data_IF_417133292916
#
_entry.id   IF_417133292916
#
_cell.length_a   1.000
_cell.length_b   1.000
_cell.length_c   1.000
_cell.angle_alpha   90.00
_cell.angle_beta   90.00
_cell.angle_gamma   90.00
#
_symmetry.space_group_name_H-M   'P 1'
#
loop_
_entity.id
_entity.type
_entity.pdbx_description
1 polymer ?
#
# COMPACT_ATOMS: atom_id res chain seq x y z
N UNK A 1 4.57 -2.17 -21.52
CA UNK A 1 3.51 -1.47 -20.33
C UNK A 1 4.42 -0.66 -19.33
N UNK A 2 3.33 0.40 -18.70
CA UNK A 2 3.86 1.45 -17.92
C UNK A 2 4.08 1.76 -17.19
N UNK A 3 4.77 2.09 -15.70
CA UNK A 3 4.33 1.99 -14.25
C UNK A 3 4.18 3.37 -14.22
N UNK A 4 2.97 3.82 -13.71
CA UNK A 4 1.89 4.58 -13.64
C UNK A 4 1.69 5.33 -11.85
N UNK A 5 2.55 5.68 -10.94
CA UNK A 5 2.37 6.27 -9.60
C UNK A 5 0.84 6.68 -10.01
N UNK A 6 -0.36 6.23 -9.61
CA UNK A 6 -1.64 6.91 -9.30
C UNK A 6 -1.91 7.34 -8.63
N UNK A 7 -0.75 7.57 -7.48
CA UNK A 7 -1.13 7.90 -5.80
C UNK A 7 0.15 9.55 -5.98
N UNK A 8 -0.65 10.86 -5.51
CA UNK A 8 0.30 11.66 -5.51
C UNK A 8 0.46 12.42 -3.89
N UNK A 9 1.41 12.36 -3.17
CA UNK A 9 2.62 12.35 -3.63
C UNK A 9 2.83 10.39 -2.92
N UNK A 10 4.01 10.30 -3.77
CA UNK A 10 4.53 8.23 -3.27
C UNK A 10 4.52 8.44 -1.45
N UNK A 11 4.96 9.12 -0.91
CA UNK A 11 5.65 8.68 -0.09
C UNK A 11 4.37 9.35 1.17
N UNK A 12 3.89 8.15 2.31
CA UNK A 12 3.17 8.53 3.05
C UNK A 12 3.32 9.62 4.17
N UNK A 13 4.07 9.69 4.99
CA UNK A 13 4.74 10.95 5.41
C UNK A 13 4.29 12.15 5.17
N UNK A 14 3.86 12.47 4.47
CA UNK A 14 3.32 13.47 3.94
C UNK A 14 1.53 13.33 3.47
N UNK A 15 1.53 12.61 3.89
CA UNK A 15 0.12 11.86 4.14
C UNK A 15 -1.18 11.89 4.86
N UNK A 16 -2.03 12.32 5.00
CA UNK A 16 -3.56 11.76 6.42
C UNK A 16 -3.39 9.91 6.44
N UNK A 17 -2.95 9.69 7.80
CA UNK A 17 -2.85 8.51 8.33
C UNK A 17 -4.20 7.85 7.23
N UNK A 18 -3.78 6.31 6.44
CA UNK A 18 -4.68 5.65 5.98
C UNK A 18 -5.64 4.61 7.29
N UNK A 19 -6.87 4.99 7.22
CA UNK A 19 -7.97 4.30 8.57
C UNK A 19 -8.01 2.52 8.18
N UNK A 20 -7.17 1.75 8.99
CA UNK A 20 -7.53 0.37 8.59
C UNK A 20 -9.08 -0.17 9.44
N UNK A 21 -9.23 -1.35 8.18
CA UNK A 21 -10.68 -1.88 8.98
C UNK A 21 -10.04 -2.86 9.72
N UNK A 22 -10.62 -3.15 11.05
CA UNK A 22 -10.70 -4.46 12.05
C UNK A 22 -11.66 -5.21 12.05
N UNK A 23 -11.72 -6.16 12.33
CA UNK A 23 -13.08 -7.18 12.14
C UNK A 23 -13.35 -7.31 13.95
N UNK A 24 -14.34 -8.07 14.00
CA UNK A 24 -15.02 -7.97 15.51
C UNK A 24 -13.67 -8.91 16.33
N UNK A 25 -13.94 -8.02 17.35
CA UNK A 25 -12.56 -8.72 18.46
C UNK A 25 -11.07 -8.39 18.23
N UNK A 26 -10.85 -7.54 17.07
CA UNK A 26 -9.89 -6.69 16.52
C UNK A 26 -9.89 -4.95 16.78
N UNK A 27 -8.47 -4.66 16.70
CA UNK A 27 -8.58 -3.13 16.73
C UNK A 27 -7.31 -2.99 15.85
N UNK A 28 -7.60 -1.62 14.82
CA UNK A 28 -6.93 -1.08 13.59
C UNK A 28 -6.70 0.28 13.83
N UNK A 29 -5.49 1.37 14.07
CA UNK A 29 -5.38 2.04 14.25
C UNK A 29 -4.25 2.55 13.11
N UNK A 30 -4.02 3.97 12.83
CA UNK A 30 -2.80 4.50 11.67
C UNK A 30 -2.31 6.07 12.43
N UNK A 31 -1.05 6.52 11.96
CA UNK A 31 -0.69 7.70 12.20
C UNK A 31 0.33 7.82 11.98
N UNK A 32 0.31 9.21 10.55
CA UNK A 32 1.64 10.01 10.40
C UNK A 32 2.88 9.65 11.19
N UNK A 33 3.95 9.82 10.74
CA UNK A 33 5.26 9.70 11.20
C UNK A 33 6.44 10.27 10.55
N UNK A 34 7.39 10.65 10.97
CA UNK A 34 8.79 10.92 10.22
C UNK A 34 9.22 10.05 9.23
N UNK A 35 8.67 8.65 9.48
CA UNK A 35 9.31 7.12 8.81
C UNK A 35 8.07 6.85 8.32
N UNK A 36 6.87 7.21 8.34
CA UNK A 36 5.73 7.06 7.05
C UNK A 36 4.42 6.52 7.97
N UNK A 37 3.52 6.45 7.45
CA UNK A 37 2.36 5.71 7.77
C UNK A 37 2.31 4.26 8.74
N UNK A 38 2.47 4.32 10.29
CA UNK A 38 2.37 3.42 10.89
C UNK A 38 0.79 3.13 11.45
N UNK A 39 0.83 1.63 11.35
CA UNK A 39 -0.63 0.79 11.67
C UNK A 39 -0.16 0.01 12.52
N UNK A 40 -1.13 0.40 13.61
CA UNK A 40 -0.94 -0.53 14.73
C UNK A 40 -2.37 -1.22 14.58
N UNK A 41 -1.82 -2.91 14.75
CA UNK A 41 -3.27 -4.27 14.77
C UNK A 41 -2.72 -4.89 16.44
N UNK A 42 -4.06 -5.05 16.63
CA UNK A 42 -4.12 -5.90 17.98
C UNK A 42 -5.61 -6.59 17.46
N UNK A 43 -4.80 -8.24 18.25
CA UNK A 43 -5.46 -9.32 18.27
C UNK A 43 -4.94 -10.46 17.61
N UNK A 44 -6.05 -11.53 17.55
CA UNK A 44 -5.40 -12.64 16.59
C UNK A 44 -6.54 -13.05 15.26
N UNK A 45 -5.42 -12.50 14.59
CA UNK A 45 -6.15 -12.18 12.60
C UNK A 45 -5.31 -11.22 12.28
N UNK A 46 -6.25 -11.20 10.91
CA UNK A 46 -5.80 -9.84 9.80
C UNK A 46 -6.63 -8.78 10.01
N UNK A 47 -6.22 -7.67 10.34
CA UNK A 47 -6.59 -6.51 9.98
C UNK A 47 -6.58 -6.35 8.18
N UNK A 48 -7.30 -5.33 7.82
CA UNK A 48 -7.39 -4.76 6.56
C UNK A 48 -7.07 -3.13 5.93
N UNK A 49 -6.51 -3.02 5.05
CA UNK A 49 -6.23 -1.63 5.22
C UNK A 49 -6.37 -1.75 3.48
N UNK A 50 -7.55 -0.78 3.33
CA UNK A 50 -7.59 -0.34 1.75
C UNK A 50 -6.75 0.82 1.15
N UNK A 51 -7.15 1.25 -0.08
CA UNK A 51 -5.81 2.69 -0.83
C UNK A 51 -7.02 3.63 -0.01
N UNK A 52 -6.28 4.71 0.05
CA UNK A 52 -6.61 5.98 0.59
C UNK A 52 -7.93 6.58 -0.77
N UNK A 53 -9.34 7.17 0.05
CA UNK A 53 -9.82 7.68 -1.25
C UNK A 53 -9.60 8.94 -0.90
N UNK A 54 -10.25 9.48 -2.11
CA UNK A 54 -10.90 9.07 -3.39
C UNK A 54 -9.69 7.87 -4.39
N UNK A 55 -10.25 7.00 -5.00
CA UNK A 55 -9.14 6.40 -6.08
C UNK A 55 -8.92 6.99 -7.24
N UNK A 56 -7.89 7.39 -7.85
CA UNK A 56 -7.49 7.59 -8.48
C UNK A 56 -8.11 6.78 -9.62
N UNK A 57 -8.89 6.96 -10.73
CA UNK A 57 -9.09 6.67 -12.63
C UNK A 57 -8.32 5.96 -12.88
N UNK A 58 -9.04 4.51 -12.96
CA UNK A 58 -8.52 3.11 -13.78
C UNK A 58 -7.65 2.95 -12.64
N UNK A 59 -7.45 2.88 -11.64
CA UNK A 59 -6.93 2.09 -10.08
C UNK A 59 -7.36 0.72 -10.42
N UNK A 60 -6.57 0.08 -10.85
CA UNK A 60 -6.36 -1.15 -11.06
C UNK A 60 -5.95 -2.39 -9.99
N UNK A 61 -5.01 -2.16 -9.43
CA UNK A 61 -4.26 -2.10 -8.07
C UNK A 61 -3.31 -1.43 -6.86
N UNK A 62 -2.55 -1.75 -6.37
CA UNK A 62 -1.63 -0.98 -5.12
C UNK A 62 -0.72 -2.15 -4.63
N UNK A 63 0.52 -1.33 -4.60
CA UNK A 63 1.74 -1.76 -4.02
C UNK A 63 2.06 -1.15 -2.93
N UNK A 64 1.85 -1.44 -1.74
CA UNK A 64 2.14 -0.97 -0.49
C UNK A 64 3.87 -1.07 -0.12
N UNK A 65 4.65 -0.20 0.13
CA UNK A 65 6.38 -0.76 0.41
C UNK A 65 6.36 -0.39 1.75
N UNK A 66 6.52 -1.32 3.26
CA UNK A 66 6.86 -1.57 4.51
C UNK A 66 8.18 -0.80 3.88
N UNK A 67 8.74 -0.04 5.88
CA UNK A 67 9.76 0.55 6.24
C UNK A 67 11.23 -0.37 5.97
N UNK A 68 10.69 -2.13 6.09
CA UNK A 68 11.83 -2.79 5.94
C UNK A 68 12.43 -3.41 4.20
N UNK A 69 11.82 -2.50 3.16
CA UNK A 69 11.69 -2.63 1.72
C UNK A 69 10.81 -3.79 1.38
N UNK A 70 10.40 -4.89 2.08
CA UNK A 70 9.57 -5.24 1.52
C UNK A 70 7.78 -5.03 1.30
N UNK A 71 7.12 -5.56 0.40
CA UNK A 71 5.70 -5.22 -0.32
C UNK A 71 4.66 -5.85 0.55
N UNK A 72 3.69 -5.16 0.09
CA UNK A 72 2.39 -5.97 0.65
C UNK A 72 1.90 -5.46 -1.03
N UNK A 73 1.13 -6.46 -1.50
CA UNK A 73 0.18 -6.46 -2.86
C UNK A 73 -1.32 -6.54 -2.85
N UNK A 74 -1.80 -5.41 -2.88
CA UNK A 74 -3.31 -5.65 -3.09
C UNK A 74 -3.93 -6.83 -3.77
N UNK A 75 -5.04 -7.59 -3.14
CA UNK A 75 -5.57 -8.74 -3.57
C UNK A 75 -6.88 -8.20 -4.32
N UNK A 76 -7.82 -8.87 -3.25
CA UNK A 76 -9.24 -8.24 -3.90
C UNK A 76 -9.68 -7.58 -3.24
N UNK A 77 -10.40 -6.38 -4.41
CA UNK A 77 -10.65 -4.76 -4.05
C UNK A 77 -9.50 -4.24 -3.78
N UNK A 78 -8.22 -4.45 -4.08
CA UNK A 78 -6.63 -3.72 -3.65
C UNK A 78 -6.51 -3.64 -2.40
N UNK A 79 -7.12 -4.63 -1.36
CA UNK A 79 -7.29 -4.67 0.07
C UNK A 79 -5.77 -5.42 0.31
N UNK A 80 -5.09 -4.74 1.37
CA UNK A 80 -4.00 -5.54 1.99
C UNK A 80 -3.90 -5.76 2.95
N UNK A 81 -3.69 -7.58 3.58
CA UNK A 81 -3.88 -8.04 5.14
C UNK A 81 -2.83 -7.49 6.11
N UNK A 82 -2.80 -6.82 7.44
CA UNK A 82 -2.85 -6.28 8.19
C UNK A 82 -2.41 -7.38 9.66
N UNK A 83 -1.45 -7.75 9.79
CA UNK A 83 -0.68 -8.78 10.90
C UNK A 83 -1.15 -8.07 12.14
N UNK A 84 -1.48 -8.65 13.16
CA UNK A 84 -0.74 -8.21 14.19
C UNK A 84 0.49 -7.74 15.00
N UNK A 85 0.79 -6.39 14.99
CA UNK A 85 1.63 -5.67 15.55
C UNK A 85 2.00 -4.58 14.90
N UNK A 86 2.67 -4.12 14.80
CA UNK A 86 3.07 -2.70 13.57
C UNK A 86 4.25 -2.73 12.33
N UNK A 87 3.24 -2.35 11.57
CA UNK A 87 3.64 -2.15 10.60
C UNK A 87 4.00 -0.82 10.01
N UNK A 88 5.13 -0.18 9.78
CA UNK A 88 5.54 0.99 8.68
C UNK A 88 5.56 0.80 7.11
N UNK A 89 4.51 1.70 6.53
CA UNK A 89 4.16 2.06 4.97
C UNK A 89 4.61 3.25 5.21
N UNK A 90 6.16 3.29 3.86
CA UNK A 90 6.51 4.45 3.32
C UNK A 90 6.29 4.80 1.94
N UNK A 91 5.52 4.05 1.35
CA UNK A 91 5.09 4.27 -0.50
C UNK A 91 4.12 3.57 -0.51
N UNK A 92 3.27 4.06 -1.31
CA UNK A 92 1.86 3.74 -2.16
C UNK A 92 1.87 3.69 -3.58
N UNK A 93 2.03 2.64 -4.36
CA UNK A 93 2.04 2.89 -5.99
C UNK A 93 0.56 2.33 -6.09
N UNK A 94 -0.33 3.00 -7.47
CA UNK A 94 -1.19 2.38 -7.78
C UNK A 94 -0.61 1.59 -9.09
N UNK A 95 -1.65 1.02 -9.61
CA UNK A 95 -1.23 1.16 -11.24
C UNK A 95 -2.57 0.68 -11.66
N UNK A 96 -2.30 0.83 -13.23
CA UNK A 96 -3.62 0.72 -13.81
C UNK A 96 -4.14 -0.48 -14.57
N UNK A 97 -2.64 -1.11 -14.26
CA UNK A 97 -3.05 -2.86 -14.90
C UNK A 97 -2.14 -3.95 -14.15
N UNK A 98 -2.32 -4.78 -13.41
CA UNK A 98 -1.73 -5.82 -12.53
C UNK A 98 -0.80 -6.46 -13.24
N UNK A 99 -0.94 -6.93 -14.56
CA UNK A 99 0.23 -7.58 -15.34
C UNK A 99 1.62 -7.88 -14.77
N UNK A 100 2.11 -6.25 -14.92
CA UNK A 100 2.95 -6.25 -14.54
C UNK A 100 3.87 -6.72 -13.36
N UNK A 101 3.15 -6.54 -12.22
CA UNK A 101 3.11 -6.85 -10.63
C UNK A 101 3.15 -8.62 -10.64
N UNK A 102 2.12 -9.52 -11.44
CA UNK A 102 2.27 -10.62 -11.73
C UNK A 102 3.59 -11.09 -12.20
N UNK A 103 3.93 -10.60 -13.57
CA UNK A 103 5.11 -10.72 -14.05
C UNK A 103 6.78 -10.50 -13.71
N UNK A 104 6.65 -9.49 -12.68
CA UNK A 104 8.33 -9.53 -11.48
C UNK A 104 7.73 -10.43 -10.65
N UNK A 105 6.56 -10.50 -9.84
CA UNK A 105 6.54 -11.49 -9.17
C UNK A 105 7.03 -13.07 -9.12
N UNK A 106 6.17 -13.51 -10.67
CA UNK A 106 7.02 -14.47 -11.18
C UNK A 106 7.93 -14.76 -11.72
N UNK A 107 8.84 -13.76 -11.50
CA UNK A 107 10.25 -13.48 -12.42
C UNK A 107 11.33 -13.31 -10.87
N UNK A 108 10.71 -13.44 -9.85
CA UNK A 108 11.38 -13.36 -8.95
C UNK A 108 12.00 -11.77 -8.41
N UNK A 109 11.84 -10.63 -9.29
CA UNK A 109 12.04 -9.61 -9.29
C UNK A 109 11.30 -8.13 -8.37
N UNK A 110 11.94 -7.74 -7.61
CA UNK A 110 11.49 -6.55 -6.95
C UNK A 110 10.47 -5.99 -7.24
N UNK A 111 9.28 -5.30 -6.97
CA UNK A 111 8.65 -4.73 -7.21
C UNK A 111 9.09 -3.00 -7.69
N UNK A 112 9.60 -2.45 -8.85
CA UNK A 112 10.30 -1.18 -8.66
C UNK A 112 9.51 -0.18 -8.32
N UNK A 113 9.26 1.09 -7.50
CA UNK A 113 8.19 2.40 -7.51
C UNK A 113 9.37 2.91 -8.61
N UNK A 114 8.68 3.29 -9.93
CA UNK A 114 8.96 4.19 -10.81
C UNK A 114 8.26 5.15 -10.49
N UNK A 115 9.12 5.68 -9.78
CA UNK A 115 8.60 7.90 -9.39
C UNK A 115 9.72 7.91 -10.29
N UNK A 116 9.36 7.98 -11.61
CA UNK A 116 9.66 9.31 -12.55
C UNK A 116 8.11 10.21 -12.38
N UNK A 117 8.26 10.84 -12.27
CA UNK A 117 7.66 12.25 -11.80
C UNK A 117 7.68 12.91 -13.64
N UNK A 118 7.45 12.52 -14.56
CA UNK A 118 7.12 12.64 -15.47
C UNK A 118 6.51 13.84 -16.09
N UNK A 119 6.82 15.09 -15.61
CA UNK A 119 5.94 16.68 -15.72
C UNK A 119 5.29 16.35 -16.82
N UNK A 120 4.29 16.11 -17.43
CA UNK A 120 3.51 16.60 -18.73
C UNK A 120 3.31 18.30 -18.78
#
# INVERSE_FOLDING_TARGET
MRIRNLYDPPTMDDRAPVTPWAPSGMTASSKTTDEGCEITATGKGWCWLYPPEPYPDGLANVVWQKKDGSYLVGIDNMTVPIPEGVTVLTRLCGFNDRSLVTLLQNAGLPLVFAATDHPY
#
